data_IF_727506758585
#
_entry.id   IF_727506758585
#
_cell.length_a   1.000
_cell.length_b   1.000
_cell.length_c   1.000
_cell.angle_alpha   90.00
_cell.angle_beta   90.00
_cell.angle_gamma   90.00
#
_symmetry.space_group_name_H-M   'P 1'
#
loop_
_entity.id
_entity.type
_entity.pdbx_description
1 polymer ?
#
# COMPACT_ATOMS: atom_id res chain seq x y z
N UNK A 1 4.56 0.64 -24.17
CA UNK A 1 4.78 -0.36 -22.78
C UNK A 1 3.97 0.41 -21.10
N UNK A 2 3.57 0.18 -21.08
CA UNK A 2 2.06 0.45 -20.11
C UNK A 2 3.15 0.17 -18.53
N UNK A 3 3.25 0.89 -17.97
CA UNK A 3 4.24 0.74 -16.03
C UNK A 3 3.15 0.14 -15.96
N UNK A 4 3.40 -0.73 -14.79
CA UNK A 4 2.09 -1.15 -13.97
C UNK A 4 2.48 -0.65 -12.64
N UNK A 5 1.11 -1.10 -12.22
CA UNK A 5 1.14 -0.12 -10.70
C UNK A 5 1.96 -0.29 -9.55
N UNK A 6 2.71 -1.57 -9.71
CA UNK A 6 3.08 -2.40 -8.42
C UNK A 6 4.80 -1.76 -8.96
N UNK A 7 5.31 -1.74 -10.25
CA UNK A 7 6.34 -0.92 -10.33
C UNK A 7 6.37 0.52 -10.18
N UNK A 8 5.36 1.60 -10.55
CA UNK A 8 4.80 2.70 -9.70
C UNK A 8 5.51 2.42 -8.22
N UNK A 9 4.64 1.70 -7.71
CA UNK A 9 4.60 1.76 -5.87
C UNK A 9 6.09 1.66 -5.50
N UNK A 10 6.30 0.57 -5.80
CA UNK A 10 8.19 0.40 -5.55
C UNK A 10 8.79 1.59 -5.83
N UNK A 11 8.75 2.12 -6.68
CA UNK A 11 9.68 3.38 -7.14
C UNK A 11 9.17 4.83 -6.42
N UNK A 12 8.42 4.35 -5.58
CA UNK A 12 7.94 5.32 -4.72
C UNK A 12 8.38 5.92 -3.48
N UNK A 13 9.28 4.46 -2.86
CA UNK A 13 9.97 4.99 -1.43
C UNK A 13 10.58 5.89 -1.07
N UNK A 14 11.23 7.01 -2.02
CA UNK A 14 11.92 8.28 -1.37
C UNK A 14 11.32 9.54 -2.60
N UNK A 15 10.73 10.28 -1.82
CA UNK A 15 10.79 11.41 -2.76
C UNK A 15 11.73 12.14 -3.25
N UNK A 16 12.14 12.52 -4.74
CA UNK A 16 13.20 13.10 -4.92
C UNK A 16 13.52 14.76 -4.52
N UNK A 17 14.63 14.96 -4.40
CA UNK A 17 15.15 16.42 -3.57
C UNK A 17 14.01 17.08 -4.42
N UNK A 18 13.63 18.35 -3.52
CA UNK A 18 12.48 19.55 -4.40
C UNK A 18 12.97 20.70 -5.78
N UNK A 19 14.90 19.93 -5.16
CA UNK A 19 15.75 20.83 -6.31
C UNK A 19 15.67 20.18 -7.89
N UNK A 20 15.28 18.99 -8.08
CA UNK A 20 15.00 18.24 -9.12
C UNK A 20 13.73 18.66 -10.00
N UNK A 21 13.51 19.74 -10.15
CA UNK A 21 11.98 20.41 -10.21
C UNK A 21 11.13 19.10 -11.10
N UNK A 22 11.54 19.05 -12.39
CA UNK A 22 10.81 18.34 -13.45
C UNK A 22 10.59 16.71 -12.67
N UNK A 23 11.83 15.73 -11.77
CA UNK A 23 11.53 15.01 -11.67
C UNK A 23 10.51 15.02 -10.08
N UNK A 24 10.70 16.12 -9.56
CA UNK A 24 9.61 15.61 -8.29
C UNK A 24 8.40 15.94 -8.92
N UNK A 25 8.08 16.90 -9.69
CA UNK A 25 6.56 17.03 -10.52
C UNK A 25 6.02 15.53 -11.05
N UNK A 26 7.31 14.96 -11.72
CA UNK A 26 6.96 13.39 -12.37
C UNK A 26 6.69 12.45 -11.18
N UNK A 27 7.57 12.62 -10.18
CA UNK A 27 7.28 11.63 -8.90
C UNK A 27 5.80 12.09 -8.51
N UNK A 28 5.48 13.39 -8.45
CA UNK A 28 4.36 13.92 -7.73
C UNK A 28 3.29 13.25 -8.43
N UNK A 29 3.16 13.79 -9.88
CA UNK A 29 2.13 12.79 -10.52
C UNK A 29 2.02 11.64 -10.04
N UNK A 30 2.51 10.52 -10.44
CA UNK A 30 3.07 9.09 -10.64
C UNK A 30 2.58 8.69 -8.99
N UNK A 31 2.86 9.09 -7.91
CA UNK A 31 2.19 9.17 -6.57
C UNK A 31 1.03 9.49 -6.51
N UNK A 32 0.44 10.69 -7.20
CA UNK A 32 -1.14 10.44 -7.25
C UNK A 32 -1.77 9.86 -8.03
N UNK A 33 -1.55 9.31 -8.59
CA UNK A 33 -2.26 8.09 -9.81
C UNK A 33 -1.74 6.98 -9.29
N UNK A 34 -0.89 6.01 -8.62
CA UNK A 34 -1.08 4.79 -7.80
C UNK A 34 -1.49 4.79 -6.69
N UNK A 35 -1.54 6.02 -5.73
CA UNK A 35 -2.67 6.14 -4.53
C UNK A 35 -4.03 5.92 -4.99
N UNK A 36 -4.47 6.73 -6.06
CA UNK A 36 -5.72 6.81 -6.50
C UNK A 36 -6.08 5.53 -7.15
N UNK A 37 -5.55 4.93 -7.39
CA UNK A 37 -5.64 3.31 -8.28
C UNK A 37 -5.79 2.48 -6.35
N UNK A 38 -4.83 2.49 -6.13
CA UNK A 38 -4.88 1.94 -4.43
C UNK A 38 -6.20 1.90 -3.98
N UNK A 39 -6.98 4.01 -3.91
CA UNK A 39 -8.33 3.78 -3.40
C UNK A 39 -9.14 3.35 -3.37
N UNK A 40 -9.72 3.46 -4.78
CA UNK A 40 -10.83 3.22 -5.67
C UNK A 40 -10.31 1.50 -5.73
N UNK A 41 -9.51 0.64 -5.41
CA UNK A 41 -9.67 -0.51 -5.61
C UNK A 41 -10.20 -1.24 -3.78
N UNK A 42 -10.04 -0.19 -2.88
CA UNK A 42 -10.11 -0.74 -1.68
C UNK A 42 -11.82 -0.95 -1.38
N UNK A 43 -12.20 -1.42 -0.14
CA UNK A 43 -13.37 -1.48 0.16
C UNK A 43 -13.51 -0.59 1.32
N UNK A 44 -14.24 -0.15 1.51
CA UNK A 44 -14.74 0.83 2.80
C UNK A 44 -14.34 1.06 3.87
N UNK A 45 -13.73 -0.48 4.69
CA UNK A 45 -13.06 -0.71 5.37
C UNK A 45 -11.30 0.10 4.98
N UNK A 46 -10.37 -0.86 4.23
CA UNK A 46 -9.38 -0.35 4.14
C UNK A 46 -9.34 0.80 3.38
N UNK A 47 -10.49 1.86 2.40
CA UNK A 47 -10.04 3.12 2.17
C UNK A 47 -9.96 4.20 3.64
N UNK A 48 -10.57 3.69 4.64
CA UNK A 48 -10.82 4.72 5.66
C UNK A 48 -9.55 4.37 6.56
N UNK A 49 -8.83 3.34 6.29
CA UNK A 49 -7.09 2.95 6.73
C UNK A 49 -6.50 4.26 5.81
N UNK A 50 -6.34 4.69 4.46
CA UNK A 50 -5.44 5.15 3.75
C UNK A 50 -6.17 6.51 3.31
N UNK A 51 -7.24 7.05 3.51
CA UNK A 51 -8.09 8.10 3.29
C UNK A 51 -6.85 9.53 3.51
N UNK A 52 -5.94 9.30 4.31
CA UNK A 52 -5.34 10.29 5.07
C UNK A 52 -3.96 10.45 4.48
N UNK A 53 -3.09 8.85 3.69
CA UNK A 53 -1.91 8.82 3.87
C UNK A 53 -1.96 9.66 1.93
N UNK A 54 -0.67 10.36 1.85
CA UNK A 54 -0.47 10.89 0.85
C UNK A 54 0.89 10.26 0.17
N UNK A 55 1.71 9.29 0.12
CA UNK A 55 2.40 8.14 -0.40
C UNK A 55 1.44 6.59 -0.73
N UNK A 56 1.76 6.59 -2.01
CA UNK A 56 1.34 5.25 -2.50
C UNK A 56 1.92 3.99 -1.65
N UNK A 57 2.99 4.01 -1.51
CA UNK A 57 4.10 3.42 -0.90
C UNK A 57 3.62 3.14 0.49
N UNK A 58 3.47 3.97 1.22
CA UNK A 58 2.78 4.02 2.62
C UNK A 58 1.43 3.37 2.68
N UNK A 59 0.33 3.78 1.84
CA UNK A 59 -1.01 3.01 1.14
C UNK A 59 -1.03 1.70 1.92
N UNK A 60 -0.18 1.43 0.34
CA UNK A 60 0.09 -0.05 0.59
C UNK A 60 0.43 -1.33 1.72
N UNK A 61 1.78 -0.63 2.17
CA UNK A 61 2.44 -0.74 3.29
C UNK A 61 1.60 -1.23 4.79
N UNK A 62 0.45 -0.10 5.03
CA UNK A 62 -0.24 0.00 5.94
C UNK A 62 -1.26 -1.48 5.65
N UNK A 63 -2.26 -1.11 4.28
CA UNK A 63 -2.86 -1.98 4.15
C UNK A 63 -2.57 -3.34 4.43
N UNK A 64 -1.26 -3.96 3.66
CA UNK A 64 -0.69 -4.91 3.83
C UNK A 64 -0.28 -5.77 5.56
N UNK A 65 0.08 -4.19 6.23
CA UNK A 65 0.41 -5.00 7.66
C UNK A 65 -1.18 -5.33 8.50
N UNK A 66 -2.41 -4.62 8.14
CA UNK A 66 -3.43 -4.75 8.46
C UNK A 66 -4.23 -5.85 7.99
N UNK A 67 -4.24 -6.17 6.44
CA UNK A 67 -5.10 -7.05 6.48
C UNK A 67 -4.17 -8.76 5.74
N UNK A 68 -3.40 -8.40 6.05
CA UNK A 68 -2.41 -9.75 6.03
C UNK A 68 -3.17 -10.65 6.90
N UNK A 69 -2.95 -11.94 6.38
CA UNK A 69 -4.06 -12.85 7.68
C UNK A 69 -2.73 -13.23 7.97
N UNK A 70 -2.92 -13.06 9.67
CA UNK A 70 -2.05 -13.85 10.92
C UNK A 70 -1.81 -14.96 10.77
N UNK A 71 -0.80 -15.80 10.26
CA UNK A 71 -0.89 -17.50 10.64
C UNK A 71 -1.45 -17.58 11.92
N UNK A 72 -2.39 -18.51 11.52
CA UNK A 72 -3.54 -18.68 13.07
C UNK A 72 -2.23 -19.57 13.96
N UNK A 73 -2.08 -18.86 15.24
CA UNK A 73 -1.85 -19.74 16.26
C UNK A 73 -2.46 -21.19 16.41
N UNK A 74 -2.07 -22.46 15.82
CA UNK A 74 -2.35 -23.58 16.16
C UNK A 74 -2.87 -23.63 17.38
N UNK A 75 -4.19 -23.32 18.24
CA UNK A 75 -4.28 -23.99 19.31
C UNK A 75 -4.64 -25.16 19.14
N UNK A 76 -3.73 -26.01 19.41
CA UNK A 76 -3.79 -27.44 19.88
C UNK A 76 -4.78 -27.81 20.93
N UNK A 77 -6.01 -27.95 20.58
CA UNK A 77 -7.26 -28.67 21.26
C UNK A 77 -7.06 -30.04 21.02
N UNK A 78 -6.45 -30.69 21.77
CA UNK A 78 -6.07 -32.17 22.23
C UNK A 78 -6.69 -32.96 23.04
N UNK A 79 -8.13 -32.27 22.24
CA UNK A 79 -9.13 -33.13 22.55
C UNK A 79 -9.32 -34.74 23.26
N UNK A 80 -9.74 -34.95 24.76
CA UNK A 80 -10.21 -35.80 25.75
C UNK A 80 -10.04 -37.21 24.80
N UNK A 81 -8.88 -37.65 25.57
CA UNK A 81 -9.14 -39.65 25.04
C UNK A 81 -10.21 -40.45 25.99
N UNK A 82 -11.59 -40.85 24.84
CA UNK A 82 -12.63 -41.44 26.00
C UNK A 82 -12.04 -42.91 26.21
#
# INVERSE_FOLDING_TARGET
MGEDLWDIVESMDEPPKPEDGDGFKYWRSKNASALHVIQISCNADAFSEIRNITSAKEAWDMLEGKFKPQPESEDDDEGINI
#
